data_IF_216452480869
#
_entry.id   IF_216452480869
#
_cell.length_a   1.000
_cell.length_b   1.000
_cell.length_c   1.000
_cell.angle_alpha   90.00
_cell.angle_beta   90.00
_cell.angle_gamma   90.00
#
_symmetry.space_group_name_H-M   'P 1'
#
loop_
_entity.id
_entity.type
_entity.pdbx_description
1 polymer ?
#
# COMPACT_ATOMS: atom_id res chain seq x y z
N UNK A 1 44.12 -12.59 15.09
CA UNK A 1 43.12 -11.43 15.27
C UNK A 1 43.52 -10.27 16.47
N UNK A 2 43.38 -9.65 16.73
CA UNK A 2 43.23 -8.98 18.32
C UNK A 2 42.24 -9.03 19.09
N UNK A 3 42.43 -8.83 20.51
CA UNK A 3 41.08 -9.23 21.20
C UNK A 3 40.16 -7.39 20.68
N UNK A 4 40.68 -6.71 20.94
CA UNK A 4 40.45 -5.36 20.47
C UNK A 4 39.45 -5.50 18.67
N UNK A 5 40.18 -6.53 17.44
CA UNK A 5 39.58 -6.44 16.50
C UNK A 5 38.45 -7.18 17.03
N UNK A 6 38.52 -7.95 17.62
CA UNK A 6 36.93 -9.35 17.78
C UNK A 6 36.17 -8.53 18.33
N UNK A 7 36.32 -7.38 19.54
CA UNK A 7 35.13 -6.63 20.10
C UNK A 7 34.79 -5.56 19.40
N UNK A 8 35.66 -5.13 17.96
CA UNK A 8 34.85 -4.09 17.47
C UNK A 8 33.85 -4.76 16.47
N UNK A 9 34.65 -5.85 15.89
CA UNK A 9 33.35 -6.44 15.02
C UNK A 9 32.68 -7.15 15.68
N UNK A 10 32.09 -7.38 16.61
CA UNK A 10 31.28 -8.11 17.81
C UNK A 10 30.13 -6.84 17.82
N UNK A 11 30.58 -5.60 18.46
CA UNK A 11 30.06 -3.93 18.53
C UNK A 11 29.21 -3.72 17.30
N UNK A 12 30.16 -3.93 16.19
CA UNK A 12 29.59 -3.49 14.47
C UNK A 12 28.40 -4.41 14.16
N UNK A 13 28.52 -5.75 14.66
CA UNK A 13 27.28 -6.68 14.37
C UNK A 13 26.20 -6.51 15.08
N UNK A 14 26.29 -6.21 16.33
CA UNK A 14 25.23 -5.64 17.45
C UNK A 14 24.56 -4.37 16.96
N UNK A 15 25.70 -3.40 16.49
CA UNK A 15 24.91 -2.13 15.62
C UNK A 15 23.68 -2.41 14.53
N UNK A 16 24.71 -3.13 13.83
CA UNK A 16 23.62 -3.34 12.39
C UNK A 16 22.70 -4.38 12.77
N UNK A 17 22.41 -4.86 13.71
CA UNK A 17 21.25 -6.00 14.25
C UNK A 17 20.17 -4.92 14.88
N UNK A 18 20.64 -4.05 15.44
CA UNK A 18 20.05 -2.84 15.90
C UNK A 18 18.84 -1.84 14.78
N UNK A 19 19.86 -1.75 13.71
CA UNK A 19 19.42 -0.83 12.58
C UNK A 19 18.76 -1.84 11.83
N UNK A 20 18.94 -2.91 11.86
CA UNK A 20 17.56 -3.85 11.66
C UNK A 20 16.30 -3.83 12.00
N UNK A 21 16.54 -3.87 13.11
CA UNK A 21 15.48 -3.95 14.19
C UNK A 21 14.49 -2.61 13.58
N UNK A 22 15.30 -1.47 13.62
CA UNK A 22 14.76 -0.13 13.28
C UNK A 22 13.79 0.10 11.88
N UNK A 23 14.75 -0.76 11.10
CA UNK A 23 14.18 -0.50 9.83
C UNK A 23 12.83 -1.75 9.81
N UNK A 24 13.04 -2.76 10.18
CA UNK A 24 12.09 -3.77 10.28
C UNK A 24 10.45 -3.14 10.77
N UNK A 25 11.25 -2.45 12.02
CA UNK A 25 9.51 -1.59 12.48
C UNK A 25 8.96 -0.33 11.47
N UNK A 26 9.89 0.16 10.77
CA UNK A 26 9.68 1.36 9.84
C UNK A 26 8.64 0.38 8.46
N UNK A 27 9.79 -0.68 7.84
CA UNK A 27 8.54 -1.25 7.33
C UNK A 27 7.39 -1.43 7.25
N UNK A 28 7.04 -2.48 8.46
CA UNK A 28 5.94 -2.82 9.12
C UNK A 28 4.57 -1.51 9.08
N UNK A 29 5.36 -0.49 9.57
CA UNK A 29 4.32 0.84 9.29
C UNK A 29 4.02 1.11 7.61
N UNK A 30 4.95 0.91 7.27
CA UNK A 30 4.26 1.30 5.72
C UNK A 30 3.55 0.02 5.19
N UNK A 31 3.44 -1.18 5.34
CA UNK A 31 2.63 -2.67 5.21
C UNK A 31 1.81 -1.64 5.50
N UNK A 32 1.43 -1.69 6.53
CA UNK A 32 0.02 -1.44 7.64
C UNK A 32 -0.73 -0.42 6.77
N UNK A 33 0.00 1.14 6.48
CA UNK A 33 -0.68 2.16 5.69
C UNK A 33 -1.13 1.46 4.02
N UNK A 34 0.00 0.78 3.62
CA UNK A 34 -0.20 0.36 1.97
C UNK A 34 -1.33 -0.75 2.36
N UNK A 35 -1.56 -1.44 3.51
CA UNK A 35 -2.61 -2.04 3.27
C UNK A 35 -3.86 -1.24 3.38
N UNK A 36 -4.27 -0.61 4.31
CA UNK A 36 -5.11 0.84 4.29
C UNK A 36 -5.36 1.65 2.91
N UNK A 37 -4.32 1.75 2.52
CA UNK A 37 -5.06 2.67 0.90
C UNK A 37 -5.38 0.91 0.26
N UNK A 38 -4.81 -0.20 -0.23
CA UNK A 38 -5.30 -0.90 -0.62
C UNK A 38 -7.04 -1.04 -0.03
N UNK A 39 -7.14 -0.93 1.06
CA UNK A 39 -8.95 -1.38 2.01
C UNK A 39 -9.51 0.36 1.07
N UNK A 40 -9.17 1.36 0.71
CA UNK A 40 -9.63 2.60 0.22
C UNK A 40 -10.04 2.71 -1.11
N UNK A 41 -9.15 2.21 -1.50
CA UNK A 41 -9.38 1.53 -3.23
C UNK A 41 -10.39 0.42 -3.67
N UNK A 42 -10.47 -0.19 -2.69
CA UNK A 42 -11.65 -1.45 -2.71
C UNK A 42 -12.90 -0.69 -2.52
N UNK A 43 -12.88 -0.15 -1.47
CA UNK A 43 -14.39 0.90 -0.63
C UNK A 43 -14.73 1.64 -2.18
N UNK A 44 -14.06 2.25 -2.16
CA UNK A 44 -14.33 2.84 -3.82
C UNK A 44 -14.82 2.19 -4.90
N UNK A 45 -14.13 1.10 -5.12
CA UNK A 45 -14.88 -0.06 -6.09
C UNK A 45 -16.09 -0.20 -5.91
N UNK A 46 -16.18 -0.75 -4.59
CA UNK A 46 -17.63 -1.66 -4.38
C UNK A 46 -18.65 -0.39 -4.24
N UNK A 47 -18.39 0.96 -3.74
CA UNK A 47 -19.17 2.13 -4.18
C UNK A 47 -19.59 2.27 -5.66
N UNK A 48 -18.38 2.44 -6.50
CA UNK A 48 -18.66 2.56 -7.90
C UNK A 48 -19.67 1.56 -8.74
N UNK A 49 -19.34 0.24 -7.92
CA UNK A 49 -20.43 -1.01 -8.40
C UNK A 49 -21.84 -0.67 -8.24
N UNK A 50 -21.91 -0.23 -6.64
CA UNK A 50 -23.24 0.36 -6.32
C UNK A 50 -24.07 1.02 -6.83
N UNK A 51 -23.29 1.95 -7.85
CA UNK A 51 -23.67 3.19 -8.37
C UNK A 51 -24.17 2.91 -9.64
N UNK A 52 -23.53 2.15 -10.13
CA UNK A 52 -23.55 1.86 -11.49
C UNK A 52 -24.92 0.52 -11.65
N UNK A 53 -24.99 -0.26 -11.03
CA UNK A 53 -26.31 -1.14 -10.77
C UNK A 53 -27.32 0.01 -10.71
N UNK A 54 -27.44 1.16 -9.78
CA UNK A 54 -28.11 1.67 -9.20
C UNK A 54 -29.16 2.40 -10.83
N UNK A 55 -27.58 3.28 -11.57
CA UNK A 55 -28.11 3.55 -12.98
C UNK A 55 -28.62 2.51 -14.02
N UNK A 56 -28.25 1.49 -14.10
CA UNK A 56 -28.67 0.42 -14.62
C UNK A 56 -30.15 -0.29 -14.49
N UNK A 57 -30.55 0.00 -13.60
CA UNK A 57 -32.20 -0.34 -12.85
C UNK A 57 -33.09 1.21 -13.09
N UNK A 58 -32.20 1.89 -12.96
CA UNK A 58 -33.20 3.30 -13.71
C UNK A 58 -33.14 3.39 -14.94
N UNK A 59 -32.39 3.43 -15.97
CA UNK A 59 -32.43 3.44 -17.36
C UNK A 59 -32.87 2.05 -17.50
N UNK A 60 -33.38 0.50 -17.15
CA UNK A 60 -34.08 -0.28 -17.47
C UNK A 60 -35.80 -0.06 -17.33
N UNK A 61 -36.06 0.59 -16.25
CA UNK A 61 -37.34 1.57 -16.13
C UNK A 61 -37.47 2.26 -16.96
N UNK A 62 -36.91 3.26 -17.47
CA UNK A 62 -36.94 4.83 -18.14
C UNK A 62 -37.15 3.99 -19.69
N UNK A 63 -36.75 2.86 -20.16
CA UNK A 63 -37.18 2.31 -21.45
C UNK A 63 -39.07 2.29 -21.15
N UNK A 64 -39.54 1.90 -20.11
CA UNK A 64 -40.98 1.50 -20.25
C UNK A 64 -41.78 2.35 -19.53
N UNK A 65 -41.31 4.21 -19.50
CA UNK A 65 -42.06 5.07 -18.94
C UNK A 65 -41.77 6.16 -19.58
N UNK A 66 -43.08 7.06 -19.84
CA UNK A 66 -42.90 8.15 -20.16
C UNK A 66 -42.31 9.19 -20.44
N UNK A 67 -40.94 9.59 -20.87
CA UNK A 67 -40.06 10.17 -20.84
C UNK A 67 -39.84 11.40 -19.99
N UNK A 68 -41.45 12.32 -20.52
CA UNK A 68 -41.46 13.60 -20.00
C UNK A 68 -42.44 13.80 -19.04
N UNK A 69 -42.90 12.34 -18.32
CA UNK A 69 -43.45 12.31 -17.00
C UNK A 69 -42.45 13.14 -15.99
N UNK A 70 -42.75 13.38 -14.53
CA UNK A 70 -42.44 14.17 -13.72
C UNK A 70 -41.29 13.09 -13.09
N UNK A 71 -41.84 11.61 -13.12
CA UNK A 71 -40.66 10.27 -12.72
C UNK A 71 -39.24 10.09 -13.07
N UNK A 72 -39.65 10.30 -14.52
CA UNK A 72 -38.92 10.13 -16.02
C UNK A 72 -38.05 11.25 -15.66
N UNK A 73 -38.18 12.37 -15.30
CA UNK A 73 -37.40 13.39 -15.46
C UNK A 73 -36.32 13.56 -14.23
N UNK A 74 -36.42 13.31 -13.32
CA UNK A 74 -36.31 12.93 -11.45
C UNK A 74 -35.29 11.72 -11.69
N UNK A 75 -35.67 10.44 -12.72
CA UNK A 75 -34.65 9.48 -12.67
C UNK A 75 -33.78 9.85 -13.61
N UNK A 76 -34.00 10.40 -14.64
CA UNK A 76 -32.52 11.19 -15.60
C UNK A 76 -31.83 11.78 -14.40
N UNK A 77 -31.83 12.89 -13.80
CA UNK A 77 -31.42 14.25 -12.86
C UNK A 77 -30.64 13.19 -11.93
N UNK A 78 -31.23 11.80 -11.06
CA UNK A 78 -30.67 11.08 -10.01
C UNK A 78 -29.32 10.40 -11.09
N UNK A 79 -29.59 9.81 -12.07
CA UNK A 79 -28.47 8.99 -13.06
C UNK A 79 -27.48 9.93 -13.38
N UNK A 80 -28.00 11.15 -13.41
CA UNK A 80 -26.66 12.35 -13.49
C UNK A 80 -26.03 12.42 -12.64
N UNK A 81 -26.54 12.86 -11.60
CA UNK A 81 -26.14 12.86 -10.10
C UNK A 81 -24.85 11.95 -9.77
N UNK A 82 -25.53 10.13 -9.43
CA UNK A 82 -24.76 8.86 -9.71
C UNK A 82 -23.50 8.77 -10.63
N UNK A 83 -23.64 9.50 -11.79
CA UNK A 83 -22.31 9.22 -13.16
C UNK A 83 -21.36 10.42 -12.04
N UNK A 84 -22.18 11.53 -11.94
CA UNK A 84 -21.11 12.72 -10.97
C UNK A 84 -20.08 12.08 -10.12
N UNK A 85 -20.85 11.15 -9.44
CA UNK A 85 -20.13 10.32 -7.63
C UNK A 85 -19.33 9.10 -8.09
N UNK A 86 -19.34 8.90 -9.54
CA UNK A 86 -18.76 7.88 -9.93
C UNK A 86 -17.32 8.33 -9.83
N UNK A 87 -17.29 9.57 -10.88
CA UNK A 87 -16.22 10.07 -11.53
C UNK A 87 -15.31 10.55 -10.09
N UNK A 88 -15.84 11.12 -9.08
CA UNK A 88 -15.66 11.12 -7.86
C UNK A 88 -15.26 10.55 -7.34
N UNK A 89 -15.63 9.21 -7.11
CA UNK A 89 -15.02 7.91 -6.60
C UNK A 89 -13.84 7.62 -7.54
N UNK A 90 -13.75 7.64 -8.62
CA UNK A 90 -12.65 7.64 -10.00
C UNK A 90 -11.41 8.40 -9.62
N UNK A 91 -11.73 9.77 -9.10
CA UNK A 91 -10.82 10.35 -8.95
C UNK A 91 -10.31 10.58 -7.51
N UNK A 92 -10.69 10.21 -6.75
CA UNK A 92 -10.37 9.66 -5.19
C UNK A 92 -9.47 8.24 -5.61
N UNK A 93 -9.87 6.85 -6.34
CA UNK A 93 -9.01 5.71 -6.29
C UNK A 93 -7.83 6.74 -7.16
N UNK A 94 -7.50 7.32 -8.00
CA UNK A 94 -5.92 7.78 -8.69
C UNK A 94 -5.09 8.21 -8.08
N UNK A 95 -5.88 9.26 -6.97
CA UNK A 95 -5.25 10.33 -6.00
C UNK A 95 -5.02 8.70 -5.04
N UNK A 96 -5.34 7.95 -4.38
CA UNK A 96 -5.24 6.86 -3.08
C UNK A 96 -4.24 5.86 -3.94
N UNK A 97 -4.23 5.91 -5.32
CA UNK A 97 -3.43 4.86 -5.88
C UNK A 97 -1.50 5.22 -6.48
N UNK A 98 -1.90 6.77 -6.49
CA UNK A 98 -0.01 7.35 -5.95
C UNK A 98 0.53 7.11 -4.38
N UNK A 99 -0.72 7.28 -3.65
CA UNK A 99 -0.27 6.69 -2.22
C UNK A 99 0.49 5.66 -1.82
N UNK A 100 -0.79 4.46 -2.12
CA UNK A 100 -0.28 3.09 -2.50
C UNK A 100 1.13 2.69 -3.05
N UNK A 101 1.78 3.32 -4.09
CA UNK A 101 2.35 3.01 -5.12
C UNK A 101 3.92 3.84 -4.15
N UNK A 102 3.63 4.90 -3.46
CA UNK A 102 4.51 5.30 -2.77
C UNK A 102 4.91 4.10 -1.47
N UNK A 103 4.10 3.75 -1.03
CA UNK A 103 4.36 3.10 -0.01
C UNK A 103 5.17 1.89 -0.47
N UNK A 104 4.47 1.15 -1.37
CA UNK A 104 5.07 -0.51 -1.93
C UNK A 104 6.62 0.43 -2.37
N UNK A 105 6.72 1.48 -2.98
CA UNK A 105 8.26 1.57 -2.89
C UNK A 105 9.44 2.11 -1.74
N UNK A 106 8.12 2.42 -0.68
CA UNK A 106 9.41 2.41 0.61
C UNK A 106 9.42 0.88 1.34
N UNK A 107 8.29 0.18 1.18
CA UNK A 107 8.81 -1.21 1.91
C UNK A 107 9.71 -1.69 0.89
N UNK A 108 9.82 -1.49 -0.16
CA UNK A 108 10.90 -1.98 -1.51
C UNK A 108 12.08 -1.50 -0.79
N UNK A 109 12.27 -0.47 -0.55
CA UNK A 109 13.36 0.11 0.10
C UNK A 109 14.21 -0.51 1.18
N UNK A 110 13.05 -0.40 2.16
CA UNK A 110 13.49 -0.94 3.80
C UNK A 110 14.13 -2.46 2.99
N UNK A 111 13.57 -3.40 2.38
CA UNK A 111 13.69 -4.98 2.19
C UNK A 111 14.75 -4.99 1.87
N UNK A 112 15.72 -4.00 0.87
CA UNK A 112 17.07 -4.02 0.40
C UNK A 112 17.96 -3.47 1.51
N UNK A 113 17.73 -2.52 1.90
CA UNK A 113 18.55 -2.03 3.54
C UNK A 113 18.61 -2.93 4.19
N UNK A 114 17.52 -3.91 4.91
CA UNK A 114 17.76 -4.85 5.33
C UNK A 114 18.39 -6.03 5.28
N UNK A 115 18.11 -6.52 3.49
CA UNK A 115 18.77 -7.40 2.98
C UNK A 115 20.89 -7.09 2.87
N UNK A 116 20.78 -5.85 2.99
CA UNK A 116 22.35 -5.42 2.59
C UNK A 116 23.28 -5.19 3.81
N UNK A 117 22.37 -4.75 4.90
CA UNK A 117 23.03 -5.03 6.28
C UNK A 117 22.52 -7.10 6.76
N UNK A 118 21.98 -7.68 6.69
CA UNK A 118 22.50 -8.66 6.70
C UNK A 118 23.62 -9.73 6.29
N UNK A 119 23.48 -9.34 4.38
CA UNK A 119 24.89 -9.72 4.27
C UNK A 119 26.05 -8.97 4.52
N UNK A 120 26.14 -7.85 5.06
CA UNK A 120 27.55 -7.03 5.91
C UNK A 120 27.59 -8.18 7.34
N UNK A 121 26.43 -8.70 8.31
CA UNK A 121 26.47 -9.37 9.30
C UNK A 121 27.31 -10.56 8.85
N UNK A 122 26.74 -11.31 7.75
CA UNK A 122 27.32 -12.62 7.18
C UNK A 122 28.54 -12.55 6.60
N UNK A 123 29.44 -11.38 6.13
CA UNK A 123 30.08 -11.33 5.65
C UNK A 123 31.72 -11.22 7.42
N UNK A 124 31.00 -10.41 8.64
CA UNK A 124 31.65 -10.04 10.02
C UNK A 124 31.88 -11.19 10.50
N UNK A 125 30.53 -12.56 10.35
CA UNK A 125 30.07 -13.39 11.30
C UNK A 125 31.66 -14.35 10.31
N UNK A 126 31.79 -14.40 8.98
CA UNK A 126 32.68 -15.44 8.29
C UNK A 126 33.78 -14.96 8.41
N UNK A 127 33.86 -13.67 8.83
CA UNK A 127 35.37 -13.28 8.94
C UNK A 127 36.32 -13.61 11.11
N UNK A 128 34.82 -13.60 11.48
CA UNK A 128 35.21 -14.23 12.94
C UNK A 128 35.48 -15.46 13.07
N UNK A 129 34.73 -16.68 12.03
CA UNK A 129 34.71 -17.91 12.35
C UNK A 129 36.10 -18.17 11.75
N UNK A 130 36.81 -16.94 10.32
CA UNK A 130 38.07 -17.54 9.52
C UNK A 130 39.00 -17.32 10.70
N UNK A 131 39.06 -16.67 12.05
CA UNK A 131 39.97 -16.09 12.83
C UNK A 131 39.12 -17.15 14.19
N UNK A 132 39.02 -18.17 13.89
CA UNK A 132 39.21 -19.23 15.22
C UNK A 132 38.07 -18.70 16.36
N UNK A 133 36.90 -17.51 16.03
CA UNK A 133 35.85 -17.33 17.13
C UNK A 133 34.54 -17.49 16.49
N UNK A 134 34.56 -18.39 17.90
CA UNK A 134 32.88 -18.96 17.99
C UNK A 134 31.74 -17.73 18.73
#
# INVERSE_FOLDING_TARGET
>A
MSKNQIEEIRSKIINLEGDIRVITNEKEQYEEEHEHYKHDMDAAMDTIEGLRQQISTLKETLEHQDKDNVWSQKALHEIESYNTQIREQEQRKISVLGHYNKKNREITNCEEKIKGKKDEIESLRAILKEAGVH
#
